data_IF_829628478317
#
_entry.id   IF_829628478317
#
_cell.length_a   1.000
_cell.length_b   1.000
_cell.length_c   1.000
_cell.angle_alpha   90.00
_cell.angle_beta   90.00
_cell.angle_gamma   90.00
#
_symmetry.space_group_name_H-M   'P 1'
#
loop_
_entity.id
_entity.type
_entity.pdbx_description
1 polymer ?
#
# COMPACT_ATOMS: atom_id res chain seq x y z
N UNK A 1 19.64 1.44 73.52
CA UNK A 1 19.98 0.88 72.21
C UNK A 1 18.94 1.01 70.94
N UNK A 2 19.00 0.57 69.62
CA UNK A 2 18.21 0.12 68.95
C UNK A 2 17.25 1.48 68.59
N UNK A 3 17.02 1.99 66.79
CA UNK A 3 18.29 1.32 65.51
C UNK A 3 17.22 2.15 64.45
N UNK A 4 18.32 2.80 63.58
CA UNK A 4 18.28 3.72 62.32
C UNK A 4 17.45 2.81 61.52
N UNK A 5 16.06 3.21 60.99
CA UNK A 5 15.50 2.42 59.77
C UNK A 5 15.45 3.28 59.09
N UNK A 6 16.55 3.31 57.78
CA UNK A 6 16.61 3.99 56.48
C UNK A 6 15.49 3.47 55.74
N UNK A 7 14.65 3.87 54.70
CA UNK A 7 13.90 3.19 53.97
C UNK A 7 14.10 3.73 52.42
N UNK A 8 14.54 2.62 52.04
CA UNK A 8 15.12 3.12 50.66
C UNK A 8 13.93 3.08 49.72
N UNK A 9 13.61 4.14 49.13
CA UNK A 9 13.29 3.89 47.39
C UNK A 9 13.60 3.32 46.75
N UNK A 10 11.86 2.70 46.18
CA UNK A 10 11.87 1.95 45.02
C UNK A 10 11.58 2.76 43.71
N UNK A 11 12.59 2.98 42.97
CA UNK A 11 12.08 3.69 41.68
C UNK A 11 11.88 2.25 40.85
N UNK A 12 10.24 2.31 40.40
CA UNK A 12 9.95 1.66 39.21
C UNK A 12 10.09 1.59 37.68
N UNK A 13 11.02 1.08 36.79
CA UNK A 13 11.16 1.92 35.69
C UNK A 13 10.28 0.72 34.89
N UNK A 14 9.39 1.75 34.30
CA UNK A 14 7.99 0.77 33.19
C UNK A 14 9.07 0.49 31.98
N UNK A 15 8.99 -0.68 32.23
CA UNK A 15 10.09 -1.58 30.90
C UNK A 15 9.47 -1.23 29.82
N UNK A 16 10.42 -0.17 28.80
CA UNK A 16 9.98 -0.24 27.44
C UNK A 16 10.20 -1.37 26.68
N UNK A 17 9.12 -1.99 26.18
CA UNK A 17 8.26 -2.93 25.33
C UNK A 17 9.06 -2.81 24.47
N UNK A 18 10.44 -3.28 23.68
CA UNK A 18 11.02 -2.92 22.39
C UNK A 18 10.15 -3.35 21.28
N UNK A 19 9.25 -2.97 20.99
CA UNK A 19 8.95 -3.84 19.45
C UNK A 19 9.82 -3.67 18.89
N UNK A 20 9.89 -5.09 18.04
CA UNK A 20 10.97 -5.72 17.72
C UNK A 20 10.29 -5.36 16.37
N UNK A 21 10.98 -4.89 15.12
CA UNK A 21 10.17 -4.98 13.84
C UNK A 21 9.70 -6.31 13.15
N UNK A 22 8.58 -6.30 12.86
CA UNK A 22 8.17 -7.77 11.95
C UNK A 22 9.12 -7.42 10.64
N UNK A 23 10.13 -8.17 10.45
CA UNK A 23 10.83 -8.68 9.53
C UNK A 23 9.59 -8.67 8.31
N UNK A 24 9.00 -7.77 7.07
CA UNK A 24 8.26 -8.04 6.03
C UNK A 24 8.73 -9.57 6.26
N UNK A 25 7.83 -11.23 5.60
CA UNK A 25 8.28 -12.12 5.04
C UNK A 25 8.01 -11.43 3.42
N UNK A 26 8.58 -12.18 2.93
CA UNK A 26 8.70 -12.07 1.28
C UNK A 26 6.90 -12.39 1.09
N UNK A 27 6.09 -11.87 1.63
CA UNK A 27 4.46 -12.98 1.06
C UNK A 27 4.56 -11.87 -0.46
N UNK A 28 4.22 -13.21 -1.10
CA UNK A 28 3.92 -12.51 -2.56
C UNK A 28 2.26 -11.31 -2.72
N UNK A 29 1.86 -11.66 -1.85
CA UNK A 29 0.44 -10.53 -1.50
C UNK A 29 1.18 -8.89 -1.55
N UNK A 30 2.30 -8.84 -0.87
CA UNK A 30 2.72 -7.54 -0.78
C UNK A 30 3.42 -7.05 -2.14
N UNK A 31 3.50 -7.31 -3.29
CA UNK A 31 3.83 -7.39 -4.47
C UNK A 31 3.15 -7.25 -5.55
N UNK A 32 2.54 -6.26 -6.19
CA UNK A 32 1.74 -6.03 -7.26
C UNK A 32 2.55 -6.03 -8.70
N UNK A 33 1.83 -6.75 -9.82
CA UNK A 33 2.63 -6.72 -10.74
C UNK A 33 2.10 -6.12 -11.95
N UNK A 34 2.62 -5.09 -12.64
CA UNK A 34 1.56 -4.18 -13.54
C UNK A 34 2.54 -4.39 -15.25
N UNK A 35 1.31 -4.57 -15.62
CA UNK A 35 1.64 -4.65 -17.16
C UNK A 35 0.71 -4.15 -18.45
N UNK A 36 1.48 -3.38 -19.46
CA UNK A 36 1.25 -2.96 -20.63
C UNK A 36 0.70 -0.95 -19.93
N UNK A 37 1.72 -1.39 -19.03
CA UNK A 37 1.52 0.53 -18.73
C UNK A 37 2.10 1.50 -20.00
N UNK A 38 0.28 2.50 -19.69
CA UNK A 38 0.65 3.17 -21.24
C UNK A 38 -0.16 4.87 -20.46
N UNK A 39 0.38 5.64 -20.76
CA UNK A 39 0.41 7.21 -20.54
C UNK A 39 0.71 7.68 -22.32
N UNK A 40 -0.97 8.74 -22.38
CA UNK A 40 -1.13 9.51 -23.98
C UNK A 40 -1.50 10.70 -23.00
N UNK A 41 -0.58 11.81 -23.47
CA UNK A 41 -0.99 13.36 -23.38
C UNK A 41 -1.63 14.18 -24.24
N UNK A 42 -2.32 14.99 -24.27
CA UNK A 42 -2.52 16.16 -24.87
C UNK A 42 -2.49 17.56 -24.12
N UNK A 43 -2.69 19.17 -24.66
CA UNK A 43 -2.87 19.88 -24.25
C UNK A 43 -3.96 20.04 -23.02
N UNK A 44 -4.67 19.19 -22.93
CA UNK A 44 -6.11 19.01 -21.87
C UNK A 44 -5.45 18.17 -20.38
N UNK A 45 -4.21 17.34 -20.71
CA UNK A 45 -3.70 16.70 -19.85
C UNK A 45 -3.46 15.17 -20.24
N UNK A 46 -3.28 14.10 -19.26
CA UNK A 46 -3.12 12.84 -19.83
C UNK A 46 -3.52 11.67 -19.18
N UNK A 47 -3.93 11.06 -20.34
CA UNK A 47 -4.61 9.39 -19.69
C UNK A 47 -3.53 8.45 -19.57
N UNK A 48 -4.09 7.14 -18.64
CA UNK A 48 -3.21 6.52 -18.60
C UNK A 48 -3.60 4.73 -18.66
N UNK A 49 -3.68 3.81 -18.85
CA UNK A 49 -4.09 2.51 -19.07
C UNK A 49 -3.20 1.05 -18.56
N UNK A 50 -3.39 0.53 -17.49
CA UNK A 50 -2.60 -0.84 -16.97
C UNK A 50 -2.86 -1.65 -16.55
N UNK A 51 -3.00 -3.16 -17.17
CA UNK A 51 -2.82 -4.07 -16.51
C UNK A 51 -2.29 -4.38 -14.73
N UNK A 52 -3.52 -4.70 -13.93
CA UNK A 52 -2.44 -4.91 -12.52
C UNK A 52 -2.97 -6.44 -11.63
N UNK A 53 -2.46 -7.27 -11.69
CA UNK A 53 -2.57 -8.28 -10.93
C UNK A 53 -1.45 -8.97 -9.51
N UNK A 54 -2.43 -8.76 -8.42
CA UNK A 54 -1.77 -9.37 -6.83
C UNK A 54 -2.29 -10.89 -6.86
N UNK A 55 -0.98 -11.42 -6.33
CA UNK A 55 -1.36 -13.09 -5.82
C UNK A 55 -2.06 -13.51 -4.48
N UNK A 56 -3.02 -14.05 -4.67
CA UNK A 56 -4.18 -14.79 -3.41
C UNK A 56 -2.62 -15.41 -2.89
N UNK A 57 -2.75 -14.91 -1.38
CA UNK A 57 -2.54 -16.06 -0.37
C UNK A 57 -3.77 -16.73 0.78
N UNK A 58 -3.30 -16.99 1.82
CA UNK A 58 -4.25 -16.78 2.79
C UNK A 58 -4.72 -16.44 3.71
N UNK A 59 -4.47 -14.90 3.59
CA UNK A 59 -5.17 -14.09 4.32
C UNK A 59 -5.41 -12.90 3.52
N UNK A 60 -5.23 -13.29 1.78
CA UNK A 60 -5.20 -12.09 0.90
C UNK A 60 -5.84 -12.19 0.06
N UNK A 61 -7.13 -12.14 -0.80
CA UNK A 61 -7.39 -12.17 -2.15
C UNK A 61 -6.40 -12.10 -3.16
N UNK A 62 -6.68 -12.48 -3.88
CA UNK A 62 -5.24 -12.19 -5.43
C UNK A 62 -6.52 -11.27 -6.07
N UNK A 63 -6.60 -10.70 -7.19
CA UNK A 63 -7.11 -9.77 -8.34
C UNK A 63 -6.51 -9.46 -9.02
N UNK A 64 -7.00 -9.79 -10.34
CA UNK A 64 -6.54 -9.09 -11.77
C UNK A 64 -7.47 -8.20 -12.65
N UNK A 65 -7.01 -7.36 -12.79
CA UNK A 65 -7.65 -6.18 -13.40
C UNK A 65 -7.15 -5.01 -14.07
N UNK A 66 -7.76 -4.18 -15.05
CA UNK A 66 -7.26 -3.20 -15.94
C UNK A 66 -7.83 -1.85 -15.33
N UNK A 67 -6.49 -1.07 -15.32
CA UNK A 67 -7.08 0.41 -14.35
C UNK A 67 -6.92 1.39 -15.48
N UNK A 68 -7.96 2.36 -16.00
CA UNK A 68 -7.44 3.12 -16.46
C UNK A 68 -8.00 5.11 -16.33
N UNK A 69 -7.70 5.91 -16.35
CA UNK A 69 -7.80 6.88 -16.12
C UNK A 69 -7.12 8.36 -16.38
N UNK A 70 -7.53 9.49 -16.29
CA UNK A 70 -7.14 10.95 -16.35
C UNK A 70 -6.03 11.34 -15.19
N UNK A 71 -5.07 12.02 -15.89
CA UNK A 71 -4.25 12.83 -14.12
C UNK A 71 -4.41 13.78 -13.68
N UNK A 72 -6.03 14.08 -14.42
CA UNK A 72 -6.76 15.52 -13.81
C UNK A 72 -7.49 15.20 -12.10
N UNK A 73 -7.57 14.34 -12.51
CA UNK A 73 -7.85 13.79 -10.47
C UNK A 73 -6.79 13.10 -9.51
N UNK A 74 -7.04 13.90 -8.80
CA UNK A 74 -6.33 13.67 -7.18
C UNK A 74 -6.74 12.18 -6.51
N UNK A 75 -7.96 12.25 -6.91
CA UNK A 75 -8.52 10.90 -6.00
C UNK A 75 -8.22 9.49 -6.79
N UNK A 76 -8.23 8.45 -5.72
CA UNK A 76 -8.38 7.13 -6.19
C UNK A 76 -9.37 6.53 -7.08
N UNK A 77 -9.30 6.34 -8.22
CA UNK A 77 -10.71 5.68 -9.20
C UNK A 77 -10.51 4.43 -9.30
N UNK A 78 -11.71 3.38 -9.58
CA UNK A 78 -11.72 2.52 -9.35
C UNK A 78 -11.52 2.04 -10.88
N UNK A 79 -10.62 0.55 -11.07
CA UNK A 79 -10.15 0.20 -11.84
C UNK A 79 -11.32 -1.09 -12.00
N UNK A 80 -11.67 -1.59 -13.47
CA UNK A 80 -12.64 -2.34 -13.70
C UNK A 80 -13.18 -3.06 -13.01
N UNK A 81 -11.93 -3.90 -11.42
CA UNK A 81 -12.54 -4.27 -10.48
C UNK A 81 -12.88 -3.19 -9.55
N UNK A 82 -14.11 -3.34 -8.81
CA UNK A 82 -14.09 -2.32 -7.71
C UNK A 82 -13.57 -2.17 -6.62
N UNK A 83 -13.13 -3.37 -6.09
CA UNK A 83 -12.15 -4.22 -5.03
C UNK A 83 -10.46 -2.81 -4.77
N UNK A 84 -10.51 -3.03 -6.58
CA UNK A 84 -9.25 -2.35 -6.86
C UNK A 84 -8.88 -0.72 -7.40
N UNK A 85 -8.85 -0.14 -7.03
CA UNK A 85 -8.45 1.68 -7.08
C UNK A 85 -7.02 2.47 -7.39
N UNK A 86 -7.45 3.02 -8.16
CA UNK A 86 -6.01 3.64 -8.96
C UNK A 86 -5.84 5.08 -9.31
N UNK A 87 -4.54 5.58 -9.19
CA UNK A 87 -4.60 7.17 -8.75
C UNK A 87 -3.30 6.83 -9.70
N UNK A 88 -2.54 7.61 -11.21
CA UNK A 88 -1.53 8.25 -11.71
C UNK A 88 -1.38 9.47 -11.35
N UNK A 89 0.09 9.76 -11.51
CA UNK A 89 0.06 11.30 -11.36
C UNK A 89 1.27 11.83 -11.68
N UNK A 90 1.30 13.09 -12.25
CA UNK A 90 2.85 13.49 -13.05
C UNK A 90 3.53 13.39 -11.57
N UNK A 91 4.78 13.16 -11.48
CA UNK A 91 5.92 13.42 -10.61
C UNK A 91 6.62 14.10 -11.37
N UNK A 92 8.46 13.71 -10.80
CA UNK A 92 9.20 14.82 -11.91
C UNK A 92 9.53 14.13 -12.91
N UNK A 93 9.82 15.24 -14.14
CA UNK A 93 9.98 14.65 -15.12
C UNK A 93 11.16 13.82 -15.38
N UNK A 94 10.91 12.65 -16.04
CA UNK A 94 9.73 11.92 -16.97
C UNK A 94 9.07 10.65 -15.94
N UNK A 95 8.89 11.33 -15.05
CA UNK A 95 8.43 10.07 -13.60
C UNK A 95 6.66 10.66 -13.43
N UNK A 96 5.95 9.12 -13.62
CA UNK A 96 4.63 9.21 -13.06
C UNK A 96 4.75 8.21 -11.70
N UNK A 97 4.00 9.22 -10.86
CA UNK A 97 3.91 7.96 -9.35
C UNK A 97 2.17 7.82 -9.56
N UNK A 98 2.78 6.24 -9.74
CA UNK A 98 1.25 5.34 -9.63
C UNK A 98 0.90 4.39 -7.92
N UNK A 99 -0.33 5.26 -7.59
CA UNK A 99 -0.72 4.57 -6.14
C UNK A 99 -2.11 4.14 -6.40
N UNK A 100 -2.23 2.35 -6.16
CA UNK A 100 -3.19 1.23 -6.01
C UNK A 100 -3.38 1.18 -5.09
N UNK A 101 -5.06 0.84 -4.52
CA UNK A 101 -5.47 0.54 -3.02
C UNK A 101 -6.76 -1.02 -3.31
N UNK A 102 -6.02 -1.87 -2.96
CA UNK A 102 -6.77 -2.67 -2.98
C UNK A 102 -7.23 -3.43 -1.59
N UNK A 103 -8.98 -3.31 -1.79
CA UNK A 103 -9.64 -3.32 -0.18
C UNK A 103 -10.38 -4.37 -0.43
N UNK A 104 -10.94 -5.08 0.44
CA UNK A 104 -12.07 -6.62 0.65
C UNK A 104 -12.17 -6.80 2.36
N UNK A 105 -13.12 -7.35 1.72
CA UNK A 105 -13.34 -7.84 3.57
C UNK A 105 -13.97 -9.58 3.64
N UNK A 106 -13.34 -9.53 4.44
CA UNK A 106 -14.13 -11.09 5.57
C UNK A 106 -15.39 -11.49 6.12
N UNK A 107 -15.57 -12.68 6.30
CA UNK A 107 -16.60 -12.85 7.35
C UNK A 107 -16.87 -12.00 8.63
N UNK A 108 -17.71 -11.56 9.15
CA UNK A 108 -17.76 -10.69 10.29
C UNK A 108 -17.47 -9.34 10.07
N UNK A 109 -17.90 -8.84 9.04
CA UNK A 109 -17.48 -7.08 8.56
C UNK A 109 -16.14 -6.96 8.97
N UNK A 110 -15.36 -7.86 8.87
CA UNK A 110 -13.96 -7.44 8.85
C UNK A 110 -13.37 -6.54 7.33
N UNK A 111 -13.16 -5.49 7.40
CA UNK A 111 -12.85 -4.67 6.22
C UNK A 111 -11.15 -4.45 6.16
N UNK A 112 -10.30 -4.86 5.07
CA UNK A 112 -8.78 -4.39 5.13
C UNK A 112 -8.74 -4.21 3.69
N UNK A 113 -7.06 -3.26 3.92
CA UNK A 113 -6.99 -1.89 2.78
C UNK A 113 -5.22 -2.58 2.93
N UNK A 114 -5.05 -2.40 1.53
CA UNK A 114 -3.33 -2.79 1.02
C UNK A 114 -3.57 -1.35 -0.09
N UNK A 115 -2.37 -0.55 0.38
CA UNK A 115 -2.14 0.52 -0.43
C UNK A 115 -0.52 0.35 -0.80
N UNK A 116 -0.26 -0.17 -2.17
CA UNK A 116 1.05 0.20 -3.20
C UNK A 116 1.66 1.53 -3.63
N UNK A 117 2.26 1.79 -3.74
CA UNK A 117 2.84 3.34 -4.39
C UNK A 117 4.28 3.34 -5.07
N UNK A 118 4.38 3.35 -6.38
CA UNK A 118 5.71 3.38 -6.78
C UNK A 118 5.94 4.56 -7.98
N UNK A 119 7.58 4.94 -8.30
CA UNK A 119 7.30 5.72 -9.72
C UNK A 119 8.44 5.12 -10.63
N UNK A 120 7.47 5.79 -11.76
CA UNK A 120 7.84 4.99 -12.66
C UNK A 120 8.09 6.05 -14.51
N UNK A 121 8.58 5.84 -14.92
CA UNK A 121 8.91 6.65 -16.54
C UNK A 121 8.12 5.92 -17.59
N UNK A 122 7.49 6.87 -18.39
CA UNK A 122 6.51 6.39 -19.55
C UNK A 122 6.96 5.67 -20.65
N UNK A 123 8.86 5.25 -20.84
CA UNK A 123 8.79 3.84 -21.36
C UNK A 123 8.56 2.64 -20.71
N UNK A 124 8.26 2.72 -19.33
CA UNK A 124 7.87 1.37 -18.68
C UNK A 124 6.87 0.45 -18.90
N UNK A 125 6.61 -0.56 -19.91
CA UNK A 125 5.30 -1.09 -19.81
C UNK A 125 5.47 -2.14 -18.32
N UNK A 126 6.31 -2.58 -17.93
CA UNK A 126 6.55 -3.89 -16.89
C UNK A 126 6.85 -3.48 -15.87
N UNK A 127 6.42 -3.51 -14.66
CA UNK A 127 7.17 -3.38 -13.08
C UNK A 127 6.25 -3.76 -11.88
N UNK A 128 6.93 -3.87 -10.99
CA UNK A 128 6.03 -4.37 -9.69
C UNK A 128 5.40 -3.27 -8.95
N UNK A 129 4.63 -2.74 -8.01
CA UNK A 129 4.19 -2.09 -7.27
C UNK A 129 4.13 -2.35 -5.79
N UNK A 130 5.34 -2.27 -4.79
CA UNK A 130 5.52 -3.39 -3.52
C UNK A 130 4.16 -1.77 -2.38
N UNK A 131 3.74 -2.68 -1.93
CA UNK A 131 2.87 -2.53 -0.62
C UNK A 131 3.17 -1.74 0.37
N UNK A 132 2.79 -0.58 0.25
CA UNK A 132 3.55 0.35 1.31
C UNK A 132 3.24 0.33 2.68
N UNK A 133 1.56 0.14 2.61
CA UNK A 133 0.43 0.83 3.80
C UNK A 133 -0.42 -0.32 3.46
N UNK A 134 -0.44 -1.16 5.14
CA UNK A 134 -1.73 -2.39 5.33
C UNK A 134 -2.61 -1.88 6.76
N UNK A 135 -4.08 -1.85 6.58
CA UNK A 135 -5.03 -1.92 6.67
C UNK A 135 -5.87 -2.95 7.19
N UNK A 136 -6.74 -3.11 8.59
CA UNK A 136 -7.66 -3.86 8.87
C UNK A 136 -8.49 -3.51 9.86
N UNK A 137 -9.48 -3.82 9.83
CA UNK A 137 -10.65 -3.05 11.25
C UNK A 137 -11.27 -5.16 10.92
N UNK A 138 -11.33 -5.24 12.33
CA UNK A 138 -11.83 -6.72 13.05
C UNK A 138 -12.39 -6.49 13.79
#
# INVERSE_FOLDING_TARGET
MQLLAYLPLALSTLGLTAASPIRRSQSPALTWHVSNFTTGCSPGGCTYNFNIFGIATANTPGFNTTCSGTDTSTELTACADSQVRSRVQPATYPQWNIRVEHAWTEPGDMEFYDFGETNVTSPTRLFTIPVTEEYGVA
#
